data_IF_657468174829
#
_entry.id   IF_657468174829
#
_cell.length_a   1.000
_cell.length_b   1.000
_cell.length_c   1.000
_cell.angle_alpha   90.00
_cell.angle_beta   90.00
_cell.angle_gamma   90.00
#
_symmetry.space_group_name_H-M   'P 1'
#
loop_
_entity.id
_entity.type
_entity.pdbx_description
1 polymer ?
#
# COMPACT_ATOMS: atom_id res chain seq x y z
N UNK A 1 8.47 -18.85 19.76
CA UNK A 1 8.33 -17.71 19.91
C UNK A 1 8.72 -16.92 18.65
N UNK A 2 10.48 -16.81 18.55
CA UNK A 2 10.44 -16.38 16.87
C UNK A 2 9.77 -15.90 15.85
N UNK A 3 9.25 -17.85 15.11
CA UNK A 3 8.33 -17.63 13.98
C UNK A 3 7.36 -17.27 13.93
N UNK A 4 6.52 -16.87 15.11
CA UNK A 4 4.87 -16.32 15.57
C UNK A 4 5.43 -15.14 15.17
N UNK A 5 6.49 -14.31 15.99
CA UNK A 5 6.48 -12.87 15.37
C UNK A 5 6.66 -12.77 13.81
N UNK A 6 7.56 -13.28 13.39
CA UNK A 6 8.52 -12.73 12.49
C UNK A 6 6.93 -13.26 11.04
N UNK A 7 6.23 -14.13 11.35
CA UNK A 7 4.98 -14.52 10.50
C UNK A 7 3.69 -13.17 10.74
N UNK A 8 3.82 -12.74 11.76
CA UNK A 8 3.17 -11.58 12.72
C UNK A 8 3.82 -10.16 11.60
N UNK A 9 4.71 -10.19 11.79
CA UNK A 9 5.40 -9.27 10.48
C UNK A 9 5.41 -9.11 9.27
N UNK A 10 5.27 -10.34 8.57
CA UNK A 10 5.01 -10.48 7.57
C UNK A 10 3.58 -10.58 6.77
N UNK A 11 2.72 -11.12 7.61
CA UNK A 11 1.49 -10.62 7.83
C UNK A 11 1.12 -9.08 7.46
N UNK A 12 1.73 -8.00 8.07
CA UNK A 12 1.10 -7.17 8.86
C UNK A 12 1.95 -6.24 7.22
N UNK A 13 3.14 -6.90 6.71
CA UNK A 13 3.94 -6.38 5.46
C UNK A 13 2.99 -6.54 4.65
N UNK A 14 2.38 -7.90 4.18
CA UNK A 14 1.51 -7.97 3.33
C UNK A 14 0.09 -7.26 3.06
N UNK A 15 -0.28 -6.84 4.46
CA UNK A 15 -1.55 -6.23 4.91
C UNK A 15 -1.24 -4.69 4.33
N UNK A 16 0.19 -4.20 4.88
CA UNK A 16 0.58 -2.97 3.85
C UNK A 16 0.58 -2.86 2.62
N UNK A 17 1.30 -3.55 2.11
CA UNK A 17 1.42 -3.85 0.46
C UNK A 17 0.18 -3.60 -0.15
N UNK A 18 -0.65 -4.12 0.26
CA UNK A 18 -2.05 -4.48 -0.35
C UNK A 18 -3.18 -3.07 -0.21
N UNK A 19 -2.94 -2.24 0.93
CA UNK A 19 -3.31 -1.05 1.61
C UNK A 19 -2.41 0.08 0.12
N UNK A 20 -1.50 -0.02 0.21
CA UNK A 20 -0.80 0.56 -1.03
C UNK A 20 -1.45 0.73 -2.24
N UNK A 21 -1.39 -0.88 -2.67
CA UNK A 21 -1.88 -1.15 -3.72
C UNK A 21 -3.16 -0.79 -4.52
N UNK A 22 -3.86 -0.77 -3.33
CA UNK A 22 -5.70 -0.25 -3.21
C UNK A 22 -5.50 1.11 -3.51
N UNK A 23 -5.03 2.11 -2.39
CA UNK A 23 -4.65 3.26 -2.58
C UNK A 23 -4.26 4.00 -4.26
N UNK A 24 -3.73 3.53 -4.45
CA UNK A 24 -3.19 3.57 -6.44
C UNK A 24 -4.04 3.41 -6.81
N UNK A 25 -4.75 2.27 -7.05
CA UNK A 25 -5.70 1.61 -7.54
C UNK A 25 -7.26 2.24 -7.67
N UNK A 26 -7.09 3.10 -6.32
CA UNK A 26 -8.17 3.61 -5.93
C UNK A 26 -8.34 4.96 -6.70
N UNK A 27 -7.03 5.74 -6.08
CA UNK A 27 -6.41 7.30 -6.93
C UNK A 27 -7.22 6.71 -8.92
N UNK A 28 -6.29 5.71 -9.32
CA UNK A 28 -6.49 5.44 -11.02
C UNK A 28 -7.84 5.62 -11.44
N UNK A 29 -8.59 4.77 -10.79
CA UNK A 29 -10.03 4.24 -10.94
C UNK A 29 -10.82 5.04 -10.37
N UNK A 30 -10.57 6.08 -9.98
CA UNK A 30 -11.67 7.15 -9.36
C UNK A 30 -11.92 8.31 -10.15
N UNK A 31 -13.66 7.83 -10.63
CA UNK A 31 -14.50 8.83 -11.45
C UNK A 31 -14.31 10.39 -11.02
N UNK A 32 -14.00 11.43 -11.77
CA UNK A 32 -13.71 12.68 -11.70
C UNK A 32 -15.52 13.40 -10.99
N UNK A 33 -16.15 12.77 -11.87
CA UNK A 33 -17.57 13.26 -11.97
C UNK A 33 -18.06 12.60 -10.71
N UNK A 34 -17.76 11.79 -9.73
CA UNK A 34 -18.01 11.49 -8.57
C UNK A 34 -17.72 12.16 -7.47
N UNK A 35 -15.99 12.35 -7.66
CA UNK A 35 -15.52 13.03 -6.70
C UNK A 35 -16.18 14.76 -6.15
N UNK A 36 -16.29 15.35 -7.53
CA UNK A 36 -16.88 16.49 -7.58
C UNK A 36 -18.57 16.37 -7.22
N UNK A 37 -18.73 15.69 -7.07
CA UNK A 37 -20.57 15.68 -6.58
C UNK A 37 -20.09 15.56 -5.12
N UNK A 38 -18.55 14.33 -4.31
CA UNK A 38 -18.27 14.55 -2.73
C UNK A 38 -17.98 15.20 -2.49
N UNK A 39 -17.43 16.28 -3.36
CA UNK A 39 -16.88 17.96 -2.88
C UNK A 39 -17.94 18.66 -2.91
N UNK A 40 -19.22 18.83 -3.57
CA UNK A 40 -20.16 19.47 -3.44
C UNK A 40 -20.70 19.17 -2.50
N UNK A 41 -21.03 17.87 -1.89
CA UNK A 41 -21.60 17.64 -0.74
C UNK A 41 -20.70 17.97 0.83
N UNK A 42 -19.82 18.46 0.73
CA UNK A 42 -19.29 18.44 1.76
C UNK A 42 -18.39 17.62 2.35
N UNK A 43 -18.28 16.53 1.62
CA UNK A 43 -17.44 15.28 2.15
C UNK A 43 -15.75 15.54 2.71
N UNK A 44 -15.77 15.49 3.77
CA UNK A 44 -14.45 15.64 4.22
C UNK A 44 -13.21 14.74 3.33
N UNK A 45 -12.15 15.18 2.36
CA UNK A 45 -10.85 14.34 1.88
C UNK A 45 -11.61 14.40 0.25
N UNK A 46 -12.83 14.75 0.06
CA UNK A 46 -13.23 14.87 -1.28
C UNK A 46 -12.34 15.96 -2.18
N UNK A 47 -12.42 16.81 -1.41
CA UNK A 47 -11.15 18.25 -2.45
C UNK A 47 -9.81 17.48 -2.47
N UNK A 48 -9.62 16.81 -1.24
CA UNK A 48 -7.85 16.56 -1.45
C UNK A 48 -7.90 15.22 -2.15
N UNK A 49 -9.09 13.88 -2.27
CA UNK A 49 -8.58 13.04 -3.52
C UNK A 49 -9.52 13.27 -4.90
N UNK A 50 -9.86 14.83 -5.06
CA UNK A 50 -10.07 15.22 -6.39
C UNK A 50 -8.88 15.46 -6.97
N UNK A 51 -8.19 16.52 -6.25
CA UNK A 51 -6.95 16.91 -6.42
C UNK A 51 -5.56 15.90 -7.10
N UNK A 52 -5.43 14.95 -5.77
CA UNK A 52 -5.19 14.08 -6.55
C UNK A 52 -5.79 12.75 -7.74
N UNK A 53 -6.81 12.92 -8.02
CA UNK A 53 -7.46 12.55 -9.33
C UNK A 53 -7.18 13.20 -10.56
N UNK A 54 -7.14 14.30 -10.61
CA UNK A 54 -6.73 15.31 -11.30
C UNK A 54 -5.22 15.28 -11.63
N UNK A 55 -4.38 15.16 -10.42
CA UNK A 55 -3.02 14.82 -11.22
C UNK A 55 -1.98 13.65 -9.92
N UNK A 56 -2.72 12.44 -10.37
CA UNK A 56 -1.80 11.45 -9.97
C UNK A 56 -0.62 11.14 -10.23
N UNK A 57 0.06 11.82 -10.19
CA UNK A 57 1.64 11.68 -10.54
C UNK A 57 2.19 12.79 -9.48
N UNK A 58 1.42 13.28 -9.01
CA UNK A 58 2.10 13.37 -7.58
C UNK A 58 1.65 12.91 -6.16
N UNK A 59 1.37 11.82 -6.32
CA UNK A 59 0.69 10.59 -5.39
C UNK A 59 0.99 9.09 -5.36
N UNK A 60 0.96 8.86 -6.87
CA UNK A 60 1.30 7.29 -7.45
C UNK A 60 2.98 7.02 -7.20
N UNK A 61 4.23 7.94 -7.54
CA UNK A 61 5.86 7.85 -7.03
C UNK A 61 5.70 7.38 -5.46
N UNK A 62 5.09 7.75 -5.05
CA UNK A 62 5.10 8.18 -3.55
C UNK A 62 4.59 6.88 -2.69
N UNK A 63 3.24 6.03 -3.27
CA UNK A 63 2.94 5.33 -2.99
C UNK A 63 3.74 3.76 -3.32
N UNK A 64 4.40 4.42 -4.87
CA UNK A 64 5.22 3.09 -5.59
C UNK A 64 6.31 2.94 -4.48
N UNK A 65 6.94 4.08 -4.18
CA UNK A 65 8.31 4.24 -3.36
C UNK A 65 7.70 3.27 -1.86
N UNK A 66 6.85 3.50 -1.58
CA UNK A 66 6.04 2.19 -0.49
C UNK A 66 5.85 1.23 -0.85
N UNK A 67 5.73 0.81 -1.88
CA UNK A 67 5.49 -0.64 -2.20
C UNK A 67 6.99 -1.13 -1.81
N UNK A 68 7.92 -0.52 -2.96
CA UNK A 68 8.80 -1.07 -2.58
C UNK A 68 9.93 -1.27 -1.48
N UNK A 69 9.77 -0.12 -0.83
CA UNK A 69 10.57 -0.48 0.51
C UNK A 69 9.56 -1.42 1.29
N UNK A 70 7.76 -1.79 1.19
CA UNK A 70 7.85 -2.46 1.96
C UNK A 70 8.21 -4.60 1.55
N UNK A 71 8.14 -4.31 0.35
CA UNK A 71 8.83 -5.70 -0.48
C UNK A 71 10.47 -6.01 -0.33
N UNK A 72 11.02 -5.35 -0.29
CA UNK A 72 12.78 -5.18 0.90
C UNK A 72 12.18 -5.62 1.97
N UNK A 73 11.60 -5.31 2.83
CA UNK A 73 11.22 -6.02 4.15
C UNK A 73 10.63 -7.20 4.65
N UNK A 74 9.54 -7.07 3.51
CA UNK A 74 9.10 -8.54 3.28
C UNK A 74 10.35 -10.09 3.10
N UNK A 75 11.15 -8.36 1.62
CA UNK A 75 12.20 -10.26 1.43
C UNK A 75 13.21 -10.31 2.53
N UNK A 76 13.73 -9.38 3.31
CA UNK A 76 14.44 -9.39 4.43
C UNK A 76 13.77 -10.25 5.72
N UNK A 77 12.45 -10.28 5.79
CA UNK A 77 12.12 -11.02 6.75
C UNK A 77 11.58 -12.72 6.60
N UNK A 78 11.12 -12.45 5.16
CA UNK A 78 10.88 -13.77 4.41
C UNK A 78 11.83 -14.30 4.28
N UNK A 79 13.28 -14.01 3.74
CA UNK A 79 14.31 -14.34 2.91
C UNK A 79 15.28 -14.97 4.57
N UNK A 80 16.19 -13.83 4.96
CA UNK A 80 16.36 -13.63 5.87
C UNK A 80 16.75 -15.22 7.25
N UNK A 81 14.91 -15.23 7.27
CA UNK A 81 14.79 -15.45 8.55
C UNK A 81 14.07 -16.72 8.29
N UNK A 82 13.63 -16.85 7.42
CA UNK A 82 12.96 -18.40 7.18
C UNK A 82 13.44 -19.38 6.35
N UNK A 83 14.18 -18.76 5.42
CA UNK A 83 14.99 -19.70 4.46
C UNK A 83 16.54 -20.79 5.17
N UNK A 84 16.46 -19.96 6.64
CA UNK A 84 17.69 -20.73 7.07
C UNK A 84 17.18 -21.81 7.52
N UNK A 85 16.03 -21.99 8.54
CA UNK A 85 15.64 -23.10 8.64
C UNK A 85 14.42 -24.00 7.89
N UNK A 86 13.97 -23.70 6.57
CA UNK A 86 13.75 -24.59 5.42
C UNK A 86 14.46 -24.51 4.45
N UNK A 87 15.65 -24.30 4.49
CA UNK A 87 16.74 -24.77 3.30
C UNK A 87 17.75 -25.99 3.81
N UNK A 88 17.56 -26.81 4.26
CA UNK A 88 18.41 -28.18 5.24
C UNK A 88 17.30 -28.91 5.00
N UNK A 89 15.82 -29.06 4.87
CA UNK A 89 14.31 -29.81 4.60
C UNK A 89 14.68 -30.65 2.92
#
# INVERSE_FOLDING_TARGET
>A
MAIFFELAILLLLVVLNGLFAMSELAIVSARRGRLMAMQKRGSPGAEAALALADDPQRFLPTVQIGISLVGILAGVFGGARLAGPMGEA
#
